data_IF_216660845873
#
_entry.id   IF_216660845873
#
_cell.length_a   1.000
_cell.length_b   1.000
_cell.length_c   1.000
_cell.angle_alpha   90.00
_cell.angle_beta   90.00
_cell.angle_gamma   90.00
#
_symmetry.space_group_name_H-M   'P 1'
#
loop_
_entity.id
_entity.type
_entity.pdbx_description
1 polymer ?
#
# COMPACT_ATOMS: atom_id res chain seq x y z
N UNK A 1 30.18 1.48 -1.75
CA UNK A 1 29.41 1.13 -1.64
C UNK A 1 28.58 1.22 -2.78
N UNK A 2 28.15 0.04 -3.25
CA UNK A 2 27.62 0.28 -4.52
C UNK A 2 25.96 0.35 -4.00
N UNK A 3 24.86 1.18 -4.68
CA UNK A 3 23.45 1.09 -4.39
C UNK A 3 22.73 -0.75 -3.93
N UNK A 4 23.42 -1.54 -4.40
CA UNK A 4 22.91 -2.64 -4.32
C UNK A 4 22.83 -3.25 -3.14
N UNK A 5 24.35 -2.63 -2.61
CA UNK A 5 24.60 -3.12 -1.08
C UNK A 5 24.00 -2.68 0.13
N UNK A 6 23.72 -1.31 -0.21
CA UNK A 6 22.89 -0.48 0.26
C UNK A 6 21.27 -0.96 0.94
N UNK A 7 21.45 -1.56 -0.58
CA UNK A 7 19.23 -2.29 -0.70
C UNK A 7 19.32 -3.79 0.13
N UNK A 8 20.37 -4.54 -0.10
CA UNK A 8 20.89 -5.42 0.89
C UNK A 8 21.20 -5.38 2.52
N UNK A 9 21.68 -4.25 2.84
CA UNK A 9 21.75 -3.96 3.82
C UNK A 9 20.08 -3.92 4.69
N UNK A 10 19.70 -2.64 4.21
CA UNK A 10 18.11 -2.20 4.43
C UNK A 10 17.49 -3.49 4.37
N UNK A 11 17.95 -4.73 3.68
CA UNK A 11 16.63 -5.53 3.58
C UNK A 11 17.31 -6.70 4.98
N UNK A 12 18.75 -6.49 5.30
CA UNK A 12 19.18 -7.64 6.06
C UNK A 12 18.65 -7.10 7.74
N UNK A 13 18.76 -5.85 7.59
CA UNK A 13 18.53 -4.92 9.35
C UNK A 13 17.06 -4.49 9.19
N UNK A 14 15.80 -5.07 8.21
CA UNK A 14 14.26 -4.72 8.43
C UNK A 14 14.36 -3.76 8.15
N UNK A 15 14.95 -2.28 7.56
CA UNK A 15 14.72 -1.19 6.84
C UNK A 15 13.60 -0.95 6.20
N UNK A 16 12.27 -0.20 6.49
CA UNK A 16 11.54 0.39 5.68
C UNK A 16 11.92 1.07 4.35
N UNK A 17 12.21 1.97 4.94
CA UNK A 17 12.86 3.52 3.89
C UNK A 17 14.00 3.74 3.98
N UNK A 18 14.67 4.09 2.49
CA UNK A 18 15.90 4.47 2.53
C UNK A 18 16.20 5.94 2.10
N UNK A 19 16.45 6.53 2.57
CA UNK A 19 16.39 8.49 2.37
C UNK A 19 18.20 8.79 1.41
N UNK A 20 17.87 9.18 0.55
CA UNK A 20 19.50 9.64 -0.21
C UNK A 20 18.89 11.31 -0.63
N UNK A 21 20.29 11.56 0.12
CA UNK A 21 19.97 13.19 -0.05
C UNK A 21 21.34 13.32 -0.97
N UNK A 22 21.69 14.75 -1.56
CA UNK A 22 22.67 15.21 -2.16
C UNK A 22 23.57 15.90 -1.45
N UNK A 23 24.96 15.70 -1.71
CA UNK A 23 25.58 16.55 -0.44
C UNK A 23 26.60 17.24 -1.40
N UNK A 24 26.97 18.30 -1.18
CA UNK A 24 27.53 19.26 -1.65
C UNK A 24 29.23 18.73 -1.16
N UNK A 25 30.39 18.75 -2.58
CA UNK A 25 31.37 18.99 -2.12
C UNK A 25 31.95 19.82 -2.94
N UNK A 26 32.90 21.03 -2.81
CA UNK A 26 33.66 22.21 -3.11
C UNK A 26 34.80 21.61 -3.68
N UNK A 27 35.40 21.86 -5.03
CA UNK A 27 36.55 21.71 -4.86
C UNK A 27 37.34 22.81 -4.62
N UNK A 28 38.29 23.34 -3.58
CA UNK A 28 39.19 24.42 -3.65
C UNK A 28 40.40 24.33 -4.20
N UNK A 29 41.39 25.00 -4.85
CA UNK A 29 42.75 24.73 -5.28
C UNK A 29 43.40 23.17 -4.97
N UNK A 30 42.85 22.24 -5.50
CA UNK A 30 43.29 20.97 -5.51
C UNK A 30 43.17 20.13 -4.00
N UNK A 31 42.22 20.81 -3.67
CA UNK A 31 41.21 20.00 -2.01
C UNK A 31 39.78 20.00 -2.43
N UNK A 32 39.46 18.55 -1.76
CA UNK A 32 38.11 19.04 -1.36
C UNK A 32 37.80 19.45 -0.15
N UNK A 33 36.88 20.38 0.15
CA UNK A 33 36.58 20.76 1.42
C UNK A 33 34.96 19.98 1.58
N UNK A 34 34.80 19.65 2.59
CA UNK A 34 33.06 19.14 3.01
C UNK A 34 32.95 20.51 3.90
N UNK A 35 31.79 21.07 3.98
CA UNK A 35 31.12 22.18 4.85
C UNK A 35 30.01 21.65 5.40
N UNK A 36 29.69 22.05 6.77
CA UNK A 36 28.68 21.77 7.00
C UNK A 36 27.85 22.69 7.23
N UNK A 37 27.81 23.88 6.96
CA UNK A 37 27.36 25.67 6.89
C UNK A 37 27.00 25.74 5.69
N UNK A 38 26.14 26.45 5.86
CA UNK A 38 25.21 26.82 4.93
C UNK A 38 24.96 27.96 3.99
N UNK A 39 26.17 28.45 4.22
CA UNK A 39 26.87 29.77 3.42
C UNK A 39 28.01 29.25 2.50
N UNK A 40 27.84 29.42 1.37
CA UNK A 40 28.71 29.23 0.58
C UNK A 40 29.82 30.34 -0.19
N UNK A 41 30.73 31.08 -0.30
CA UNK A 41 31.50 32.08 -0.60
C UNK A 41 32.05 31.59 -2.24
N UNK A 42 31.65 31.62 -2.96
CA UNK A 42 32.27 30.85 -4.69
C UNK A 42 33.31 31.70 -5.09
N UNK A 43 33.55 32.28 -4.70
CA UNK A 43 34.59 33.42 -5.17
C UNK A 43 36.11 33.11 -5.74
N UNK A 44 36.18 31.86 -5.68
CA UNK A 44 37.21 30.68 -6.40
C UNK A 44 36.88 29.48 -6.47
N UNK A 45 36.10 28.67 -6.49
CA UNK A 45 35.32 27.61 -6.38
C UNK A 45 36.15 26.77 -8.28
N UNK A 46 36.77 25.95 -8.39
CA UNK A 46 37.09 26.19 -9.44
C UNK A 46 36.21 24.47 -9.94
N UNK A 47 35.53 23.66 -9.39
CA UNK A 47 34.29 22.62 -9.26
C UNK A 47 33.47 22.44 -8.68
N UNK A 48 32.59 22.11 -8.76
CA UNK A 48 30.99 21.81 -7.51
C UNK A 48 31.32 20.80 -7.99
N UNK A 49 30.96 19.86 -6.94
CA UNK A 49 30.53 17.84 -7.50
C UNK A 49 29.92 17.87 -6.00
N UNK A 50 28.29 17.44 -7.14
CA UNK A 50 27.06 16.89 -5.98
C UNK A 50 27.27 16.01 -6.12
N UNK A 51 27.07 15.28 -4.84
CA UNK A 51 27.24 13.67 -4.62
C UNK A 51 26.59 13.37 -3.70
N UNK A 52 25.69 12.20 -3.50
CA UNK A 52 24.19 11.55 -2.84
C UNK A 52 25.29 10.79 -1.61
N UNK A 53 25.62 11.23 -0.80
CA UNK A 53 26.53 11.12 0.14
C UNK A 53 25.78 10.54 1.22
N UNK A 54 24.62 11.12 1.70
CA UNK A 54 24.15 11.40 2.83
C UNK A 54 22.89 10.12 2.46
N UNK A 55 22.84 9.23 3.54
CA UNK A 55 21.67 7.98 3.62
C UNK A 55 21.29 8.16 4.74
N UNK A 56 20.09 7.77 5.23
CA UNK A 56 19.08 7.67 6.32
C UNK A 56 18.14 6.80 6.05
N UNK A 57 18.25 5.84 7.16
CA UNK A 57 17.69 4.84 7.28
C UNK A 57 16.37 4.71 7.72
N UNK A 58 15.06 4.45 7.79
CA UNK A 58 13.67 4.78 8.67
C UNK A 58 13.94 2.96 8.92
N UNK A 59 13.82 3.13 10.54
CA UNK A 59 13.93 1.71 11.12
C UNK A 59 13.03 1.70 12.41
N UNK A 60 11.59 0.98 12.67
CA UNK A 60 10.82 0.75 13.56
C UNK A 60 10.29 2.37 14.12
N UNK A 61 10.01 3.63 13.44
CA UNK A 61 9.77 4.83 12.96
C UNK A 61 10.63 5.59 13.05
N UNK A 62 11.99 5.54 13.60
CA UNK A 62 13.18 6.68 13.77
C UNK A 62 14.02 6.65 12.31
N UNK A 63 14.15 7.80 12.48
CA UNK A 63 15.30 8.25 11.39
C UNK A 63 16.60 7.95 11.48
N UNK A 64 17.55 6.87 11.25
CA UNK A 64 18.73 6.80 11.45
C UNK A 64 19.64 7.00 10.36
N UNK A 65 20.65 7.91 10.87
CA UNK A 65 21.96 8.42 9.54
C UNK A 65 22.85 7.05 9.49
N UNK A 66 23.34 6.51 8.27
CA UNK A 66 23.98 5.63 7.87
C UNK A 66 25.39 6.81 7.50
N UNK A 67 26.55 5.80 8.47
CA UNK A 67 27.84 6.67 8.31
C UNK A 67 28.60 5.49 7.28
N UNK A 68 28.80 6.15 6.40
CA UNK A 68 29.85 5.19 5.05
C UNK A 68 31.50 5.32 5.61
N UNK A 69 31.88 4.51 5.94
CA UNK A 69 33.68 4.45 5.73
C UNK A 69 34.09 5.46 4.65
N UNK A 70 35.58 6.55 4.14
CA UNK A 70 35.26 7.58 3.07
C UNK A 70 36.19 6.72 2.06
N UNK A 71 36.35 5.30 2.54
CA UNK A 71 36.76 4.54 1.00
C UNK A 71 35.55 3.97 0.17
N UNK A 72 34.23 4.07 0.87
CA UNK A 72 33.33 3.76 0.28
C UNK A 72 31.95 4.70 -0.76
N UNK A 73 32.48 6.13 -0.47
CA UNK A 73 31.57 7.38 -0.88
C UNK A 73 31.87 7.68 -2.46
N UNK A 74 32.98 7.29 -3.03
CA UNK A 74 33.17 7.38 -4.26
C UNK A 74 32.38 6.48 -5.70
N UNK A 75 31.65 5.46 -4.89
CA UNK A 75 30.59 4.68 -6.16
C UNK A 75 29.41 5.10 -6.12
N UNK A 76 29.05 6.07 -5.20
CA UNK A 76 27.18 6.17 -5.31
C UNK A 76 26.78 6.82 -6.40
N UNK A 77 27.53 7.89 -7.12
CA UNK A 77 27.42 8.65 -7.95
C UNK A 77 26.48 8.07 -9.21
N UNK A 78 27.26 7.37 -9.88
CA UNK A 78 26.81 7.04 -11.11
C UNK A 78 25.32 6.14 -11.21
N UNK A 79 25.23 4.97 -9.92
CA UNK A 79 23.94 4.27 -9.88
C UNK A 79 23.01 5.09 -9.96
N UNK A 80 23.20 5.96 -8.81
CA UNK A 80 21.96 6.87 -8.17
C UNK A 80 21.35 7.73 -9.63
N UNK A 81 22.78 8.68 -10.40
CA UNK A 81 22.63 9.23 -11.58
C UNK A 81 21.79 8.15 -12.85
N UNK A 82 21.33 6.93 -12.65
CA UNK A 82 20.28 6.10 -13.53
C UNK A 82 19.37 6.13 -12.68
N UNK A 83 19.41 6.22 -11.66
CA UNK A 83 17.91 6.19 -10.74
C UNK A 83 17.05 7.66 -11.36
N UNK A 84 18.12 8.70 -11.10
CA UNK A 84 17.68 10.09 -11.54
C UNK A 84 17.08 10.39 -12.73
N UNK A 85 17.10 9.22 -13.68
CA UNK A 85 16.94 9.79 -15.37
C UNK A 85 15.64 8.67 -14.97
N UNK A 86 14.78 8.56 -14.59
CA UNK A 86 13.22 7.78 -14.08
C UNK A 86 12.55 9.50 -14.09
N UNK A 87 11.30 8.84 -13.82
CA UNK A 87 10.01 9.49 -13.52
C UNK A 87 10.14 9.67 -11.68
N UNK A 88 9.68 11.20 -11.43
CA UNK A 88 9.32 11.19 -10.22
C UNK A 88 8.91 10.30 -8.99
N UNK A 89 8.05 9.02 -9.44
CA UNK A 89 7.59 8.18 -8.93
C UNK A 89 7.58 6.88 -9.37
N UNK A 90 8.38 6.23 -9.32
CA UNK A 90 8.27 4.52 -9.79
C UNK A 90 8.78 3.41 -9.20
N UNK A 91 8.64 1.95 -9.57
CA UNK A 91 9.70 0.76 -8.89
C UNK A 91 10.12 0.08 -10.23
N UNK A 92 11.03 -0.25 -9.27
CA UNK A 92 12.25 -0.85 -9.92
C UNK A 92 12.36 -2.67 -9.15
N UNK A 93 12.81 -3.38 -10.37
CA UNK A 93 13.31 -4.77 -9.58
C UNK A 93 14.80 -5.06 -9.75
N UNK A 94 15.68 -5.19 -8.69
CA UNK A 94 16.66 -5.86 -8.96
C UNK A 94 17.21 -7.32 -9.74
N UNK A 95 18.56 -7.84 -9.58
CA UNK A 95 19.08 -9.05 -10.25
C UNK A 95 18.54 -10.05 -9.79
N UNK A 96 18.25 -9.90 -8.43
CA UNK A 96 17.95 -11.04 -7.60
C UNK A 96 16.44 -10.65 -7.32
N UNK A 97 15.07 -10.47 -8.24
CA UNK A 97 14.03 -10.31 -8.21
C UNK A 97 13.40 -9.62 -6.86
N UNK A 98 14.21 -8.78 -6.18
CA UNK A 98 13.53 -7.92 -5.39
C UNK A 98 13.11 -6.49 -5.65
N UNK A 99 12.18 -6.41 -5.21
CA UNK A 99 11.27 -5.04 -5.63
C UNK A 99 11.57 -4.09 -4.39
N UNK A 100 11.58 -2.60 -5.30
CA UNK A 100 11.67 -1.31 -4.34
C UNK A 100 10.77 -0.69 -5.48
N UNK A 101 9.94 0.42 -4.22
CA UNK A 101 9.82 1.80 -4.99
C UNK A 101 10.04 2.74 -4.45
N UNK A 102 10.19 3.62 -5.65
CA UNK A 102 11.53 5.26 -5.17
C UNK A 102 10.34 5.93 -5.85
N UNK A 103 10.11 7.21 -4.74
CA UNK A 103 9.60 8.59 -4.69
C UNK A 103 11.27 9.17 -5.14
N UNK A 104 11.51 10.34 -6.60
CA UNK A 104 12.39 11.33 -6.74
C UNK A 104 11.99 12.79 -6.62
N UNK A 105 12.39 13.53 -6.21
CA UNK A 105 12.17 14.80 -5.55
C UNK A 105 13.23 15.85 -5.82
N UNK A 106 13.03 17.30 -6.54
CA UNK A 106 14.27 17.87 -6.19
C UNK A 106 14.03 18.78 -4.98
N UNK A 107 15.17 18.96 -4.51
CA UNK A 107 15.26 19.22 -3.27
C UNK A 107 15.64 20.71 -3.36
N UNK A 108 14.98 21.67 -2.23
CA UNK A 108 15.41 23.80 -2.75
C UNK A 108 16.70 23.41 -2.17
N UNK A 109 17.45 22.60 -1.80
CA UNK A 109 19.06 22.92 -1.59
C UNK A 109 19.86 23.80 -2.97
N UNK A 110 19.51 25.00 -2.66
CA UNK A 110 20.77 26.04 -3.82
C UNK A 110 21.65 26.05 -4.08
N UNK A 111 22.35 24.98 -4.88
CA UNK A 111 23.75 24.73 -5.05
C UNK A 111 24.20 25.01 -6.28
N UNK A 112 24.55 25.92 -6.62
CA UNK A 112 25.05 25.97 -8.20
C UNK A 112 24.07 26.28 -9.26
N UNK A 113 24.25 26.24 -10.74
CA UNK A 113 23.25 25.74 -11.60
C UNK A 113 22.37 24.54 -11.51
N UNK A 114 22.86 23.35 -11.26
CA UNK A 114 22.47 22.35 -11.27
C UNK A 114 21.36 21.85 -10.10
N UNK A 115 20.49 20.96 -10.35
CA UNK A 115 19.46 20.57 -9.54
C UNK A 115 19.38 18.68 -9.50
N UNK A 116 19.79 18.64 -8.28
CA UNK A 116 19.86 17.08 -8.19
C UNK A 116 18.76 16.72 -7.33
N UNK A 117 18.50 15.40 -7.91
CA UNK A 117 17.11 15.23 -6.85
C UNK A 117 17.70 14.20 -5.93
N UNK A 118 16.59 14.20 -4.85
CA UNK A 118 16.82 13.25 -3.68
C UNK A 118 16.01 12.22 -3.49
N UNK A 119 15.94 11.14 -3.35
CA UNK A 119 15.70 9.78 -3.14
C UNK A 119 14.37 9.41 -2.07
N UNK A 120 13.14 8.37 -1.84
CA UNK A 120 13.08 7.68 -0.80
C UNK A 120 12.98 6.36 -1.69
N UNK A 121 13.06 5.09 -1.03
CA UNK A 121 13.55 4.12 -1.65
C UNK A 121 12.75 3.48 -0.34
N UNK A 122 11.59 2.98 -0.67
CA UNK A 122 10.58 1.38 -0.05
C UNK A 122 11.18 0.62 -0.36
N UNK A 123 11.55 -0.34 0.32
CA UNK A 123 12.01 -1.64 0.15
C UNK A 123 10.33 -2.32 0.62
N UNK A 124 10.54 -3.07 -0.58
CA UNK A 124 8.80 -3.64 -0.59
C UNK A 124 9.25 -5.52 -0.24
N UNK A 125 8.52 -5.88 1.05
CA UNK A 125 8.99 -7.66 1.54
C UNK A 125 8.92 -8.36 0.75
N UNK A 126 9.86 -9.55 0.52
CA UNK A 126 9.31 -10.48 -0.41
C UNK A 126 8.56 -11.58 0.02
N UNK A 127 8.42 -11.54 1.56
CA UNK A 127 7.47 -12.42 2.04
C UNK A 127 6.04 -11.95 2.64
N UNK A 128 4.67 -12.62 2.37
CA UNK A 128 3.86 -12.05 2.66
C UNK A 128 4.02 -12.18 4.39
N UNK A 129 3.90 -11.43 5.03
CA UNK A 129 3.70 -11.86 6.63
C UNK A 129 2.00 -12.39 6.54
N UNK A 130 2.24 -13.86 7.27
CA UNK A 130 1.03 -14.53 7.22
C UNK A 130 -0.41 -13.96 8.43
N UNK A 131 -1.45 -13.62 7.79
CA UNK A 131 -2.69 -13.54 9.05
C UNK A 131 -2.51 -14.44 10.51
N UNK A 132 -1.98 -14.06 11.75
CA UNK A 132 -2.61 -14.44 12.46
C UNK A 132 -3.84 -14.80 13.71
N UNK A 133 -4.34 -15.80 13.66
CA UNK A 133 -5.67 -15.26 14.92
C UNK A 133 -6.70 -16.71 14.05
N UNK A 134 -6.85 -17.22 15.28
CA UNK A 134 -8.03 -18.40 14.54
C UNK A 134 -9.22 -17.71 13.87
N UNK A 135 -9.73 -16.86 14.87
CA UNK A 135 -11.34 -16.12 14.31
C UNK A 135 -10.75 -15.59 12.80
N UNK A 136 -9.91 -14.53 12.53
CA UNK A 136 -9.69 -13.93 10.88
C UNK A 136 -9.55 -15.69 9.96
N UNK A 137 -8.64 -16.56 10.03
CA UNK A 137 -8.52 -17.66 9.36
C UNK A 137 -9.89 -18.34 9.33
N UNK A 138 -10.66 -18.66 10.17
CA UNK A 138 -11.80 -19.44 10.25
C UNK A 138 -12.85 -18.59 9.16
N UNK A 139 -12.53 -17.16 9.58
CA UNK A 139 -13.57 -16.15 8.48
C UNK A 139 -13.37 -16.42 6.76
N UNK A 140 -11.84 -16.46 6.78
CA UNK A 140 -11.65 -16.94 5.80
C UNK A 140 -12.25 -17.88 4.96
N UNK A 141 -11.74 -18.92 5.79
CA UNK A 141 -12.27 -20.25 5.00
C UNK A 141 -13.55 -20.16 4.87
N UNK A 142 -14.08 -20.04 5.95
CA UNK A 142 -16.11 -20.49 5.87
C UNK A 142 -16.60 -19.51 4.88
N UNK A 143 -15.82 -18.38 4.69
CA UNK A 143 -16.72 -17.24 4.99
C UNK A 143 -16.56 -16.69 3.09
N UNK A 144 -15.07 -15.98 3.65
CA UNK A 144 -14.47 -15.46 2.27
C UNK A 144 -14.23 -16.18 0.88
N UNK A 145 -13.54 -17.36 1.61
CA UNK A 145 -13.11 -18.08 0.19
C UNK A 145 -14.82 -18.74 -0.48
N UNK A 146 -15.62 -19.06 -0.06
CA UNK A 146 -17.16 -19.01 -0.57
C UNK A 146 -18.01 -17.91 -0.99
N UNK A 147 -17.46 -16.50 -1.12
CA UNK A 147 -17.91 -15.69 -1.73
C UNK A 147 -17.69 -16.05 -3.52
N UNK A 148 -18.74 -15.73 -4.07
CA UNK A 148 -18.60 -15.84 -5.49
C UNK A 148 -18.53 -14.33 -6.58
N UNK A 149 -19.49 -13.64 -6.14
CA UNK A 149 -19.35 -12.08 -6.75
C UNK A 149 -19.90 -11.11 -5.12
N UNK A 150 -19.34 -9.93 -5.41
CA UNK A 150 -19.32 -8.51 -4.77
C UNK A 150 -18.30 -8.05 -4.35
N UNK A 151 -18.52 -6.92 -3.47
CA UNK A 151 -17.20 -6.11 -3.11
C UNK A 151 -16.86 -6.13 -1.39
N UNK A 152 -15.75 -6.60 -1.37
CA UNK A 152 -14.81 -6.66 -0.19
C UNK A 152 -14.16 -5.69 -0.47
N UNK A 153 -13.80 -5.14 1.20
CA UNK A 153 -13.28 -3.95 1.12
C UNK A 153 -12.31 -3.79 2.42
N UNK A 154 -10.91 -3.63 2.30
CA UNK A 154 -10.40 -3.63 3.61
C UNK A 154 -9.47 -2.23 3.81
N UNK A 155 -10.28 -1.65 5.07
CA UNK A 155 -9.84 -0.28 4.99
C UNK A 155 -8.86 -0.09 6.38
N UNK A 156 -8.86 0.96 6.68
CA UNK A 156 -7.67 1.92 7.96
C UNK A 156 -6.83 2.55 7.48
N UNK A 157 -5.92 3.62 8.02
CA UNK A 157 -5.17 4.53 7.95
C UNK A 157 -3.72 4.35 6.98
N UNK A 158 -3.16 4.99 6.39
CA UNK A 158 -1.71 4.70 5.91
C UNK A 158 -0.87 3.61 6.87
N UNK A 159 -0.09 2.67 6.23
CA UNK A 159 0.55 1.79 7.17
C UNK A 159 -0.25 1.17 8.36
N UNK A 160 -1.62 1.02 7.91
CA UNK A 160 -2.37 -0.40 9.07
C UNK A 160 -2.13 -1.66 8.53
N UNK A 161 -1.09 -1.99 7.47
CA UNK A 161 -1.30 -2.64 7.04
C UNK A 161 -2.52 -3.55 6.00
N UNK A 162 -3.19 -3.03 4.99
CA UNK A 162 -4.10 -3.38 4.05
C UNK A 162 -3.85 -3.80 3.30
N UNK A 163 -2.99 -3.32 2.30
CA UNK A 163 -2.34 -4.28 1.37
C UNK A 163 -1.99 -6.11 1.47
N UNK A 164 -0.78 -5.87 2.97
CA UNK A 164 -1.10 -7.10 3.53
C UNK A 164 -1.97 -7.84 3.73
N UNK A 165 -2.96 -7.77 4.13
CA UNK A 165 -4.66 -8.30 4.63
C UNK A 165 -5.25 -8.75 3.30
N UNK A 166 -4.94 -7.50 2.31
CA UNK A 166 -5.79 -8.11 0.90
C UNK A 166 -4.81 -9.25 0.18
N UNK A 167 -3.64 -8.86 0.35
CA UNK A 167 -2.63 -9.72 -0.12
C UNK A 167 -2.46 -11.61 0.35
N UNK A 168 -3.05 -11.31 1.89
CA UNK A 168 -3.80 -13.01 2.43
C UNK A 168 -4.93 -13.39 1.94
N UNK A 169 -5.75 -12.86 1.65
CA UNK A 169 -7.14 -13.13 0.75
C UNK A 169 -6.43 -13.57 -0.22
N UNK A 170 -6.22 -12.65 -1.08
CA UNK A 170 -5.69 -13.14 -2.26
C UNK A 170 -4.60 -14.66 -2.32
N UNK A 171 -3.75 -14.64 -1.83
CA UNK A 171 -2.89 -15.81 -1.45
C UNK A 171 -3.77 -17.06 -1.27
N UNK A 172 -4.83 -17.09 -0.33
CA UNK A 172 -5.83 -18.26 0.28
C UNK A 172 -6.46 -18.33 -1.07
N UNK A 173 -7.01 -17.64 -1.63
CA UNK A 173 -7.60 -18.23 -2.89
C UNK A 173 -7.07 -18.79 -3.89
N UNK A 174 -5.67 -18.28 -3.78
CA UNK A 174 -4.52 -19.02 -5.01
C UNK A 174 -4.16 -20.03 -4.77
N UNK A 175 -4.20 -20.28 -3.11
CA UNK A 175 -3.92 -22.17 -2.70
C UNK A 175 -4.79 -22.83 -2.39
N UNK A 176 -5.69 -22.47 -2.70
CA UNK A 176 -7.67 -23.35 -2.40
C UNK A 176 -8.65 -23.09 -3.99
N UNK A 177 -8.36 -21.96 -4.28
CA UNK A 177 -8.92 -22.30 -5.64
C UNK A 177 -8.56 -22.50 -7.27
N UNK A 178 -9.08 -22.89 -8.27
CA UNK A 178 -8.72 -22.45 -9.60
C UNK A 178 -9.35 -21.40 -10.29
N UNK A 179 -9.08 -20.56 -9.71
CA UNK A 179 -9.79 -19.40 -10.40
C UNK A 179 -8.39 -17.87 -10.96
N UNK A 180 -8.78 -17.31 -12.03
CA UNK A 180 -8.13 -16.28 -12.55
C UNK A 180 -8.34 -14.66 -11.73
N UNK A 181 -7.23 -14.72 -11.29
CA UNK A 181 -7.14 -13.64 -9.87
C UNK A 181 -6.43 -12.19 -11.08
N UNK A 182 -7.31 -10.71 -11.08
CA UNK A 182 -6.11 -9.92 -11.61
C UNK A 182 -6.23 -9.24 -10.72
N UNK A 183 -5.03 -8.50 -10.77
CA UNK A 183 -4.62 -6.94 -9.75
C UNK A 183 -4.59 -6.20 -10.43
N UNK A 184 -5.09 -4.95 -10.18
CA UNK A 184 -4.74 -3.61 -10.78
C UNK A 184 -4.37 -2.86 -9.48
N UNK A 185 -3.42 -2.51 -9.32
CA UNK A 185 -2.29 -1.93 -8.52
C UNK A 185 -1.22 -0.66 -8.99
N UNK A 186 -1.07 0.18 -7.62
CA UNK A 186 -0.18 1.46 -8.42
C UNK A 186 0.35 1.86 -6.76
N UNK A 187 2.11 1.37 -6.42
CA UNK A 187 2.20 0.20 -7.28
C UNK A 187 1.85 -1.30 -6.85
N UNK A 188 2.36 -2.40 -7.48
CA UNK A 188 2.17 -3.98 -6.91
C UNK A 188 3.00 -4.01 -5.65
N UNK A 189 2.29 -4.15 -4.64
CA UNK A 189 3.51 -4.35 -3.49
C UNK A 189 3.98 -5.62 -2.62
N UNK A 190 3.24 -6.48 -3.30
CA UNK A 190 2.88 -8.08 -2.98
C UNK A 190 2.97 -8.82 -4.74
N UNK A 191 4.00 -9.68 -5.16
CA UNK A 191 4.68 -10.55 -6.10
C UNK A 191 3.36 -11.99 -5.50
N UNK A 192 3.06 -12.74 -6.53
CA UNK A 192 2.34 -13.58 -6.49
C UNK A 192 3.06 -14.60 -7.18
N UNK A 193 3.40 -16.06 -6.89
CA UNK A 193 3.60 -17.07 -7.40
C UNK A 193 2.10 -18.11 -8.03
N UNK A 194 2.20 -18.27 -8.96
CA UNK A 194 0.73 -19.17 -9.28
C UNK A 194 0.70 -20.52 -8.88
N UNK A 195 -0.10 -20.28 -8.03
CA UNK A 195 -0.23 -21.81 -7.10
C UNK A 195 -1.50 -22.67 -8.01
N UNK A 196 -2.73 -23.15 -7.95
CA UNK A 196 -3.57 -23.44 -8.20
C UNK A 196 -4.45 -22.21 -9.45
N UNK A 197 -4.63 -20.79 -8.94
CA UNK A 197 -5.15 -19.98 -9.42
C UNK A 197 -4.04 -19.85 -10.53
N UNK A 198 -4.70 -18.68 -11.68
CA UNK A 198 -4.11 -17.67 -12.57
C UNK A 198 -3.72 -16.34 -11.65
N UNK A 199 -2.74 -15.79 -11.35
CA UNK A 199 -2.56 -14.30 -10.79
C UNK A 199 -1.75 -13.27 -12.11
N UNK A 200 -2.86 -12.39 -12.54
CA UNK A 200 -1.92 -11.36 -13.40
C UNK A 200 -2.02 -10.48 -12.71
N UNK A 201 -0.88 -9.50 -12.12
CA UNK A 201 -0.77 -8.46 -11.86
C UNK A 201 -0.01 -7.59 -12.24
N UNK A 202 -1.22 -6.28 -12.61
CA UNK A 202 -0.61 -5.02 -13.44
C UNK A 202 -0.84 -3.71 -12.38
N UNK A 203 0.51 -3.45 -12.50
CA UNK A 203 0.89 -2.06 -12.10
C UNK A 203 0.40 -1.27 -12.86
N UNK A 204 -0.68 0.06 -12.50
CA UNK A 204 -1.23 1.02 -13.46
C UNK A 204 -0.74 2.06 -13.15
N UNK A 205 -0.51 3.46 -13.64
CA UNK A 205 -0.36 4.49 -13.49
C UNK A 205 -2.04 5.21 -13.12
N UNK A 206 -1.96 6.48 -12.59
CA UNK A 206 -3.48 6.91 -12.37
C UNK A 206 -4.65 7.73 -13.42
N UNK A 207 -3.59 7.06 -14.24
CA UNK A 207 -4.16 8.17 -15.75
C UNK A 207 -4.82 7.32 -16.66
N UNK A 208 -4.18 5.97 -16.45
CA UNK A 208 -4.57 4.39 -17.36
C UNK A 208 -5.32 3.60 -16.42
N UNK A 209 -5.73 3.52 -15.10
CA UNK A 209 -6.17 3.20 -14.65
C UNK A 209 -7.88 2.83 -14.76
N UNK A 210 -8.67 3.72 -15.48
CA UNK A 210 -9.99 3.83 -16.10
C UNK A 210 -10.06 3.01 -17.27
N UNK A 211 -9.00 2.84 -18.15
CA UNK A 211 -8.42 2.17 -19.28
C UNK A 211 -8.61 0.81 -18.94
N UNK A 212 -7.72 0.76 -17.92
CA UNK A 212 -7.74 -0.98 -17.02
C UNK A 212 -8.62 -1.65 -16.49
N UNK A 213 -9.61 -0.96 -15.57
CA UNK A 213 -10.61 -1.32 -15.42
C UNK A 213 -12.02 -1.64 -16.61
N UNK A 214 -11.92 -0.88 -17.49
CA UNK A 214 -12.95 -1.56 -18.61
C UNK A 214 -11.53 -2.30 -19.74
N UNK A 215 -11.03 -2.61 -19.46
CA UNK A 215 -10.62 -3.85 -20.09
C UNK A 215 -10.17 -5.28 -19.64
N UNK A 216 -9.84 -4.89 -17.83
CA UNK A 216 -10.73 -5.80 -17.20
C UNK A 216 -11.69 -6.79 -17.25
N UNK A 217 -12.54 -6.27 -17.87
CA UNK A 217 -14.05 -7.50 -18.05
C UNK A 217 -13.67 -8.12 -19.49
N UNK A 218 -13.08 -8.05 -20.19
CA UNK A 218 -12.65 -9.00 -21.14
C UNK A 218 -11.24 -9.81 -21.27
N UNK A 219 -10.60 -9.86 -19.77
CA UNK A 219 -9.82 -10.84 -19.82
C UNK A 219 -10.24 -11.72 -18.54
N UNK A 220 -11.75 -12.35 -18.60
CA UNK A 220 -12.42 -13.28 -18.30
C UNK A 220 -11.83 -13.30 -16.78
N UNK A 221 -11.77 -12.74 -15.64
CA UNK A 221 -11.17 -12.95 -14.26
C UNK A 221 -13.00 -13.66 -13.56
N UNK A 222 -12.34 -14.36 -12.55
CA UNK A 222 -13.14 -14.45 -11.60
C UNK A 222 -13.36 -13.85 -10.58
N UNK A 223 -11.57 -13.19 -9.90
CA UNK A 223 -11.61 -12.03 -8.74
C UNK A 223 -10.80 -10.83 -9.38
N UNK A 224 -11.03 -9.38 -9.15
CA UNK A 224 -10.18 -8.65 -9.60
C UNK A 224 -9.87 -7.74 -7.76
N UNK A 225 -8.91 -7.12 -7.87
CA UNK A 225 -8.69 -6.24 -7.24
C UNK A 225 -8.20 -5.32 -7.54
N UNK A 226 -9.22 -3.86 -7.35
CA UNK A 226 -8.96 -2.72 -7.48
C UNK A 226 -8.10 -2.06 -6.16
N UNK A 227 -6.64 -1.73 -6.45
CA UNK A 227 -5.74 -1.38 -5.41
C UNK A 227 -6.64 -0.34 -4.37
N UNK A 228 -6.94 0.75 -4.82
CA UNK A 228 -7.96 1.31 -3.99
C UNK A 228 -9.11 1.91 -4.66
N UNK A 229 -10.80 2.66 -4.01
CA UNK A 229 -11.32 4.25 -4.17
C UNK A 229 -10.93 4.87 -3.58
N UNK A 230 -10.59 5.26 -5.02
CA UNK A 230 -10.33 7.16 -4.04
C UNK A 230 -11.39 8.00 -4.76
N UNK A 231 -12.38 7.76 -5.65
CA UNK A 231 -12.95 8.90 -5.97
C UNK A 231 -14.08 8.37 -6.53
N UNK A 232 -15.54 8.95 -7.18
CA UNK A 232 -16.61 8.38 -7.57
C UNK A 232 -16.43 7.33 -8.81
N UNK A 233 -15.35 7.34 -9.61
CA UNK A 233 -15.30 6.82 -11.07
C UNK A 233 -14.77 5.38 -10.59
N UNK A 234 -13.96 5.41 -9.69
CA UNK A 234 -13.38 4.07 -9.08
C UNK A 234 -14.26 3.30 -8.93
N UNK A 235 -15.16 3.70 -7.68
CA UNK A 235 -16.50 3.33 -6.94
C UNK A 235 -17.04 3.21 -7.59
N UNK A 236 -17.74 3.26 -9.15
CA UNK A 236 -18.75 3.23 -10.06
C UNK A 236 -17.82 2.26 -10.83
N UNK A 237 -16.37 2.05 -11.26
CA UNK A 237 -15.97 1.18 -11.60
C UNK A 237 -15.95 -0.18 -10.54
N UNK A 238 -15.85 0.02 -9.52
CA UNK A 238 -15.62 -1.41 -8.90
C UNK A 238 -17.27 -2.11 -8.58
N UNK A 239 -18.26 -0.81 -8.37
CA UNK A 239 -19.67 -1.39 -8.28
C UNK A 239 -20.04 -2.14 -9.34
N UNK A 240 -19.86 -1.61 -10.62
CA UNK A 240 -19.84 -2.29 -12.10
C UNK A 240 -19.10 -3.79 -11.76
N UNK A 241 -18.13 -4.09 -11.89
CA UNK A 241 -17.36 -5.42 -11.99
C UNK A 241 -18.36 -6.39 -10.98
N UNK A 242 -18.62 -5.78 -9.65
CA UNK A 242 -19.19 -6.60 -8.63
C UNK A 242 -20.46 -7.11 -8.88
N UNK A 243 -21.41 -5.70 -9.73
CA UNK A 243 -22.52 -6.33 -10.51
C UNK A 243 -23.06 -7.15 -11.56
N UNK A 244 -21.69 -7.32 -12.21
CA UNK A 244 -21.43 -8.34 -13.29
C UNK A 244 -20.97 -9.53 -12.88
N UNK A 245 -20.59 -10.18 -12.00
CA UNK A 245 -20.41 -11.15 -11.16
C UNK A 245 -19.09 -11.16 -10.59
N UNK A 246 -18.62 -10.47 -10.47
CA UNK A 246 -17.13 -10.37 -10.31
C UNK A 246 -16.82 -10.50 -8.72
N UNK A 247 -16.42 -11.31 -7.92
CA UNK A 247 -15.51 -10.71 -6.96
C UNK A 247 -14.68 -9.86 -6.79
N UNK A 248 -15.12 -8.99 -6.24
CA UNK A 248 -13.98 -7.64 -6.17
C UNK A 248 -13.37 -7.10 -4.82
N UNK A 249 -12.26 -7.05 -4.83
CA UNK A 249 -11.28 -6.73 -3.57
C UNK A 249 -10.57 -4.93 -3.69
N UNK A 250 -11.02 -4.33 -2.86
CA UNK A 250 -10.14 -3.50 -2.60
C UNK A 250 -10.07 -2.25 -1.64
N UNK A 251 -9.34 -1.54 -1.31
CA UNK A 251 -8.94 -0.35 -0.38
C UNK A 251 -9.39 0.45 -0.34
N UNK A 252 -9.51 1.17 0.97
CA UNK A 252 -9.75 3.21 1.26
C UNK A 252 -9.09 3.17 2.49
N UNK A 253 -9.06 4.30 3.02
CA UNK A 253 -8.55 4.95 3.75
C UNK A 253 -9.66 5.75 4.61
N UNK A 254 -10.38 4.77 5.60
CA UNK A 254 -11.16 5.16 6.50
C UNK A 254 -11.02 4.27 7.86
N UNK A 255 -11.36 5.12 9.41
CA UNK A 255 -11.46 4.27 10.41
C UNK A 255 -12.13 3.26 10.83
N UNK A 256 -13.67 3.46 10.26
CA UNK A 256 -14.47 1.76 10.73
C UNK A 256 -15.17 1.60 10.00
N UNK A 257 -16.11 0.95 10.07
CA UNK A 257 -16.76 0.03 8.90
C UNK A 257 -17.88 1.52 8.22
N UNK A 258 -18.88 1.93 9.44
CA UNK A 258 -19.90 2.46 9.56
C UNK A 258 -19.48 3.79 8.14
N UNK A 259 -17.89 4.56 8.87
CA UNK A 259 -17.45 5.82 7.94
C UNK A 259 -17.23 5.00 6.50
N UNK A 260 -16.84 3.72 6.43
CA UNK A 260 -16.65 3.40 5.21
C UNK A 260 -17.61 3.24 4.01
N UNK A 261 -18.83 2.81 4.86
CA UNK A 261 -20.10 2.98 3.75
C UNK A 261 -20.35 4.78 3.85
N UNK A 262 -20.46 5.60 4.93
CA UNK A 262 -20.22 7.07 4.53
C UNK A 262 -19.73 7.23 3.59
N UNK A 263 -18.32 7.04 3.94
CA UNK A 263 -16.93 7.81 2.83
C UNK A 263 -17.66 7.59 0.86
N UNK A 264 -18.29 6.15 0.76
CA UNK A 264 -17.97 5.31 -0.60
C UNK A 264 -20.03 6.28 -1.08
N UNK A 265 -21.05 6.24 0.02
CA UNK A 265 -22.14 7.46 -0.57
C UNK A 265 -21.65 8.90 -0.78
N UNK A 266 -20.91 9.42 0.13
CA UNK A 266 -20.57 10.93 -0.13
C UNK A 266 -19.94 11.08 -1.33
N UNK A 267 -18.79 10.00 -1.71
CA UNK A 267 -18.18 10.48 -3.04
C UNK A 267 -19.06 10.80 -4.44
N UNK A 268 -20.71 10.37 -4.30
CA UNK A 268 -20.94 10.87 -5.22
C UNK A 268 -22.23 11.75 -5.14
N UNK A 269 -22.30 12.87 -5.71
CA UNK A 269 -23.45 13.87 -6.58
C UNK A 269 -25.16 13.54 -5.44
N UNK A 270 -25.94 14.26 -4.67
CA UNK A 270 -26.52 14.22 -4.10
C UNK A 270 -27.72 13.49 -4.45
N UNK A 271 -28.19 13.54 -5.91
CA UNK A 271 -29.08 12.79 -6.83
C UNK A 271 -28.68 11.97 -6.99
N UNK A 272 -27.59 10.65 -6.74
CA UNK A 272 -26.90 9.52 -6.90
C UNK A 272 -26.59 8.91 -5.67
N UNK A 273 -26.85 9.53 -4.79
CA UNK A 273 -26.82 8.77 -3.44
C UNK A 273 -27.82 7.55 -3.19
N UNK A 274 -28.76 7.80 -3.62
CA UNK A 274 -30.26 6.82 -3.06
C UNK A 274 -29.53 5.43 -3.85
N UNK A 275 -29.06 5.85 -5.14
CA UNK A 275 -28.85 4.50 -6.07
C UNK A 275 -27.30 3.84 -6.23
N UNK A 276 -26.24 4.98 -5.18
CA UNK A 276 -25.17 4.43 -4.25
C UNK A 276 -25.42 3.22 -3.12
N UNK A 277 -26.46 4.29 -2.34
CA UNK A 277 -27.06 3.07 -1.20
C UNK A 277 -27.50 1.66 -1.49
N UNK A 278 -28.21 1.58 -2.58
CA UNK A 278 -29.02 0.34 -2.70
C UNK A 278 -27.83 -0.58 -3.68
N UNK A 279 -27.43 -0.05 -4.48
CA UNK A 279 -25.80 -0.82 -4.45
C UNK A 279 -24.78 -1.64 -4.03
N UNK A 280 -24.63 -0.57 -2.95
CA UNK A 280 -23.76 -1.10 -1.84
C UNK A 280 -24.42 -1.80 -1.10
N UNK A 281 -26.12 -1.65 -0.46
CA UNK A 281 -27.08 -2.75 0.23
C UNK A 281 -26.59 -4.29 -0.32
N UNK A 282 -27.12 -3.92 -1.85
CA UNK A 282 -27.12 -5.34 -2.86
C UNK A 282 -25.76 -6.15 -2.95
N UNK A 283 -24.31 -5.02 -3.09
CA UNK A 283 -23.13 -5.51 -3.48
C UNK A 283 -22.36 -6.20 -2.65
N UNK A 284 -22.12 -5.35 -1.62
CA UNK A 284 -21.42 -5.38 -0.45
C UNK A 284 -21.34 -6.68 0.43
N UNK A 285 -20.20 -7.20 0.47
CA UNK A 285 -19.87 -8.50 1.73
C UNK A 285 -19.50 -8.78 2.55
N UNK A 286 -17.99 -7.34 3.11
CA UNK A 286 -17.61 -7.64 3.84
C UNK A 286 -17.05 -6.25 3.71
N UNK A 287 -16.88 -5.34 5.00
CA UNK A 287 -15.82 -4.57 5.58
C UNK A 287 -15.03 -4.78 6.41
N UNK A 288 -13.83 -4.98 6.25
CA UNK A 288 -12.75 -5.24 7.64
C UNK A 288 -12.03 -4.00 7.51
N UNK A 289 -12.32 -3.06 8.57
CA UNK A 289 -11.63 -1.99 9.00
C UNK A 289 -10.42 -2.31 10.38
N UNK A 290 -9.01 -1.98 9.94
CA UNK A 290 -7.96 -2.52 10.49
C UNK A 290 -6.91 -1.39 10.83
N UNK A 291 -6.13 -1.69 12.16
CA UNK A 291 -5.72 -0.91 12.57
C UNK A 291 -4.32 -2.33 13.05
N UNK A 292 -2.92 -1.58 13.38
CA UNK A 292 -2.41 -2.36 13.60
C UNK A 292 -1.51 -1.94 15.29
N UNK A 293 -1.55 -2.92 16.05
CA UNK A 293 -1.38 -2.79 17.60
C UNK A 293 0.11 -3.57 18.14
N UNK A 294 1.29 -3.04 18.55
CA UNK A 294 2.16 -3.67 19.37
C UNK A 294 1.88 -4.65 20.47
N UNK A 295 1.79 -5.96 20.16
CA UNK A 295 1.68 -7.02 21.53
C UNK A 295 3.17 -7.42 22.11
N UNK A 296 2.89 -7.17 23.11
CA UNK A 296 4.97 -8.54 23.13
C UNK A 296 6.13 -8.01 22.42
N UNK A 297 5.84 -7.05 21.92
CA UNK A 297 7.09 -6.52 20.81
C UNK A 297 6.91 -6.86 19.34
N UNK A 298 5.57 -8.11 19.33
CA UNK A 298 5.13 -8.18 17.64
C UNK A 298 3.66 -7.52 17.69
N UNK A 299 4.32 -6.93 15.96
CA UNK A 299 2.95 -5.99 15.03
C UNK A 299 1.53 -7.53 15.06
N UNK A 300 0.53 -6.49 15.12
CA UNK A 300 -0.62 -7.46 14.99
C UNK A 300 -1.47 -6.50 14.51
N UNK A 301 -2.05 -7.11 13.44
CA UNK A 301 -3.63 -6.42 12.87
C UNK A 301 -4.96 -6.58 14.13
N UNK A 302 -5.39 -5.84 13.98
CA UNK A 302 -6.92 -5.74 14.51
C UNK A 302 -7.99 -5.18 14.18
N UNK A 303 -8.87 -6.20 14.15
CA UNK A 303 -9.89 -5.47 12.20
C UNK A 303 -11.30 -5.04 14.07
N UNK A 304 -12.62 -4.13 13.22
CA UNK A 304 -13.34 -3.97 13.27
C UNK A 304 -13.77 -4.89 11.92
N UNK A 305 -15.10 -5.87 12.09
CA UNK A 305 -15.45 -6.57 10.66
C UNK A 305 -16.92 -6.58 10.62
N UNK A 306 -17.42 -5.97 9.41
CA UNK A 306 -18.78 -5.93 9.03
C UNK A 306 -19.19 -6.84 7.83
N UNK A 307 -20.01 -7.85 8.56
CA UNK A 307 -20.77 -8.83 7.86
C UNK A 307 -21.71 -8.27 6.99
N UNK A 308 -21.90 -7.89 5.77
CA UNK A 308 -23.23 -7.43 4.86
C UNK A 308 -24.79 -8.32 5.09
N UNK A 309 -24.72 -8.76 6.36
CA UNK A 309 -26.12 -9.38 6.45
C UNK A 309 -27.58 -9.04 6.17
N UNK A 310 -28.72 -9.40 5.91
CA UNK A 310 -29.56 -9.04 5.45
C UNK A 310 -30.05 -7.90 6.76
N UNK A 311 -30.22 -7.72 7.27
CA UNK A 311 -30.21 -6.77 8.53
C UNK A 311 -29.35 -5.57 8.20
N UNK A 312 -28.03 -5.73 8.13
CA UNK A 312 -27.38 -4.32 7.85
C UNK A 312 -27.52 -4.10 6.40
N UNK A 313 -27.69 -4.44 5.08
CA UNK A 313 -28.30 -4.53 4.02
C UNK A 313 -29.15 -3.64 4.36
N UNK A 314 -30.33 -4.37 4.81
CA UNK A 314 -31.84 -3.06 5.05
C UNK A 314 -31.26 -1.85 5.79
N UNK A 315 -30.70 -1.62 6.66
CA UNK A 315 -30.13 -0.67 7.47
C UNK A 315 -29.54 0.44 6.26
N UNK A 316 -28.65 -0.25 5.44
CA UNK A 316 -27.86 0.03 4.07
C UNK A 316 -28.70 1.22 3.62
N UNK A 317 -29.39 0.51 2.77
CA UNK A 317 -31.13 0.88 1.71
C UNK A 317 -31.70 2.30 2.76
N UNK A 318 -32.30 1.95 3.78
CA UNK A 318 -33.03 2.82 4.75
C UNK A 318 -32.21 4.39 5.23
N UNK A 319 -30.44 4.29 4.51
CA UNK A 319 -30.03 5.21 5.42
C UNK A 319 -29.84 5.46 7.09
N UNK A 320 -29.57 4.11 7.84
CA UNK A 320 -30.51 3.87 9.02
C UNK A 320 -28.45 3.49 9.56
N UNK A 321 -27.45 4.09 9.14
CA UNK A 321 -25.94 3.52 9.61
C UNK A 321 -25.71 3.87 10.98
N UNK A 322 -26.36 4.75 11.57
CA UNK A 322 -26.13 4.66 12.91
C UNK A 322 -26.49 3.59 14.00
N UNK A 323 -27.35 3.22 13.41
CA UNK A 323 -27.52 1.26 13.85
C UNK A 323 -26.57 0.10 13.34
N UNK A 324 -25.53 0.72 12.96
CA UNK A 324 -24.94 -0.88 12.21
C UNK A 324 -24.15 -1.22 13.17
N UNK A 325 -23.35 -0.05 14.15
CA UNK A 325 -22.52 -0.15 15.56
C UNK A 325 -23.29 -1.43 16.49
N UNK A 326 -24.55 -1.12 16.88
CA UNK A 326 -25.39 -2.30 17.66
C UNK A 326 -25.26 -3.88 16.91
N UNK A 327 -25.53 -3.78 15.48
CA UNK A 327 -25.36 -4.84 14.72
C UNK A 327 -24.25 -5.71 14.85
N UNK A 328 -22.65 -4.88 15.01
CA UNK A 328 -21.54 -5.55 14.90
C UNK A 328 -21.09 -5.94 16.18
N UNK A 329 -21.64 -5.17 17.70
CA UNK A 329 -21.26 -5.41 18.74
C UNK A 329 -22.48 -6.81 19.38
N UNK A 330 -23.30 -7.24 18.76
CA UNK A 330 -24.07 -8.42 18.61
C UNK A 330 -23.75 -9.49 18.09
N UNK A 331 -23.29 -9.36 17.15
CA UNK A 331 -23.27 -10.29 15.34
C UNK A 331 -22.24 -11.47 15.26
N UNK A 332 -21.35 -11.87 16.32
CA UNK A 332 -20.14 -12.84 16.51
C UNK A 332 -20.45 -13.93 15.43
N UNK A 333 -21.48 -14.07 16.07
CA UNK A 333 -22.10 -15.80 14.96
C UNK A 333 -22.15 -15.59 13.57
N UNK A 334 -22.43 -14.84 13.26
CA UNK A 334 -22.11 -13.83 11.60
C UNK A 334 -20.98 -13.13 11.32
N UNK A 335 -19.49 -13.56 11.75
CA UNK A 335 -18.14 -12.89 12.03
C UNK A 335 -17.85 -11.69 11.88
N UNK A 336 -19.08 -10.65 12.61
CA UNK A 336 -18.77 -9.75 12.99
C UNK A 336 -18.71 -9.21 14.30
N UNK A 337 -17.59 -8.62 14.58
CA UNK A 337 -16.80 -7.79 15.26
C UNK A 337 -15.98 -6.37 15.46
N UNK A 338 -16.58 -5.72 16.84
CA UNK A 338 -15.78 -4.38 17.48
C UNK A 338 -14.17 -5.27 17.70
N UNK A 339 -13.55 -3.98 17.33
CA UNK A 339 -11.91 -3.76 17.46
C UNK A 339 -11.66 -4.31 18.61
N UNK A 340 -12.07 -3.82 19.92
CA UNK A 340 -12.12 -3.97 21.52
C UNK A 340 -12.38 -5.65 21.54
N UNK A 341 -13.37 -6.31 21.18
CA UNK A 341 -14.19 -7.64 21.00
C UNK A 341 -12.46 -8.46 20.39
N UNK A 342 -12.25 -7.97 19.34
CA UNK A 342 -10.83 -9.09 18.39
C UNK A 342 -9.50 -8.72 19.22
N UNK A 343 -9.34 -7.58 19.69
CA UNK A 343 -7.90 -7.29 20.81
C UNK A 343 -8.20 -8.36 21.84
N UNK A 344 -9.15 -8.38 22.50
CA UNK A 344 -9.48 -9.71 23.52
C UNK A 344 -8.79 -11.29 23.37
N UNK A 345 -9.77 -11.45 21.92
CA UNK A 345 -9.85 -12.59 21.49
C UNK A 345 -7.90 -13.10 20.91
N UNK A 346 -7.30 -11.95 20.80
CA UNK A 346 -5.83 -11.98 20.31
C UNK A 346 -4.99 -12.19 21.77
N UNK A 347 -5.31 -11.26 22.70
CA UNK A 347 -4.69 -11.60 24.34
C UNK A 347 -4.91 -12.60 24.75
N UNK A 348 -5.69 -13.54 24.34
CA UNK A 348 -6.06 -14.84 25.20
C UNK A 348 -4.80 -16.19 24.57
#
# INVERSE_FOLDING_TARGET
>A
MSLINVLNYARENKISDIHITPCIKVRHESRLCETEDKEFYFSKAEEIIIEYTEIYFRKDGEIIKFDFKEEEKEFYSVEVDELASYNEDFSFIDKLGRRYRVNSFIENRNVGTERKKSFVIRVIPQELPKLKGNFINKLIDEKILNLKNGLVLVTGVTGSGKSTTLANFIEKFNENKRYKILTLEDPIEYVYENKKSLIVQREIDSEDFKFALKSSLRQDPDIIVVGEIRDEESLYAALNLAETGHLVFSTLHTMNTVETINRLISMVKTDKKDFIRDQLASLLRFVFSQELIKIKGEINPIFEILNNTKAVSNLIAMNKLNQIPTLIESGTENYMITKEKYMKIILE
#
